data_IF_610962851658
#
_entry.id   IF_610962851658
#
_cell.length_a   1.000
_cell.length_b   1.000
_cell.length_c   1.000
_cell.angle_alpha   90.00
_cell.angle_beta   90.00
_cell.angle_gamma   90.00
#
_symmetry.space_group_name_H-M   'P 1'
#
loop_
_entity.id
_entity.type
_entity.pdbx_description
1 polymer ?
#
# COMPACT_ATOMS: atom_id res chain seq x y z
N UNK A 1 -20.63 -30.10 -15.58
CA UNK A 1 -21.09 -30.83 -14.48
C UNK A 1 -20.50 -30.20 -13.18
N UNK A 2 -19.31 -29.69 -12.67
CA UNK A 2 -19.42 -28.96 -11.43
C UNK A 2 -19.92 -27.77 -11.08
N UNK A 3 -20.42 -26.53 -12.38
CA UNK A 3 -21.65 -25.47 -12.48
C UNK A 3 -22.58 -25.99 -12.47
N UNK A 4 -23.25 -27.13 -12.64
CA UNK A 4 -24.47 -27.70 -12.04
C UNK A 4 -24.86 -27.96 -10.51
N UNK A 5 -23.81 -27.89 -9.99
CA UNK A 5 -23.58 -28.72 -8.94
C UNK A 5 -23.19 -27.88 -7.79
N UNK A 6 -22.63 -26.84 -8.15
CA UNK A 6 -22.15 -25.35 -7.25
C UNK A 6 -23.29 -24.94 -7.19
N UNK A 7 -23.36 -24.30 -5.37
CA UNK A 7 -24.03 -23.48 -4.78
C UNK A 7 -23.76 -22.17 -5.58
N UNK A 8 -24.86 -21.61 -5.92
CA UNK A 8 -24.26 -19.94 -6.30
C UNK A 8 -24.67 -19.35 -5.26
N UNK A 9 -23.46 -18.33 -4.89
CA UNK A 9 -23.60 -17.36 -4.30
C UNK A 9 -23.67 -16.05 -4.48
N UNK A 10 -24.25 -14.92 -4.02
CA UNK A 10 -24.38 -13.80 -4.11
C UNK A 10 -22.81 -12.67 -3.59
N UNK A 11 -22.29 -12.13 -4.07
CA UNK A 11 -21.15 -10.62 -3.94
C UNK A 11 -21.40 -10.14 -2.60
N UNK A 12 -22.97 -10.10 -2.42
CA UNK A 12 -23.74 -9.26 -1.09
C UNK A 12 -23.72 -10.35 0.21
N UNK A 13 -23.87 -11.21 -0.06
CA UNK A 13 -23.52 -12.38 1.02
C UNK A 13 -22.11 -12.39 1.81
N UNK A 14 -22.10 -11.60 2.94
CA UNK A 14 -21.12 -11.29 3.85
C UNK A 14 -20.28 -12.47 4.50
N UNK A 15 -21.85 -13.57 4.95
CA UNK A 15 -21.85 -14.39 5.67
C UNK A 15 -20.97 -15.76 5.15
N UNK A 16 -21.61 -15.97 3.89
CA UNK A 16 -20.82 -17.00 2.83
C UNK A 16 -19.19 -16.32 2.19
N UNK A 17 -19.12 -15.77 2.09
CA UNK A 17 -17.45 -14.60 2.36
C UNK A 17 -16.88 -14.95 3.55
N UNK A 18 -17.37 -14.71 4.68
CA UNK A 18 -16.61 -15.03 5.52
C UNK A 18 -16.36 -16.53 6.06
N UNK A 19 -17.33 -17.23 5.31
CA UNK A 19 -16.89 -18.81 5.58
C UNK A 19 -16.24 -19.24 4.45
N UNK A 20 -16.05 -18.56 3.06
CA UNK A 20 -15.53 -19.68 2.57
C UNK A 20 -14.07 -18.31 2.77
N UNK A 21 -13.83 -17.29 3.39
CA UNK A 21 -12.34 -16.77 4.06
C UNK A 21 -11.43 -17.39 5.06
N UNK A 22 -12.48 -18.07 6.25
CA UNK A 22 -12.36 -18.90 7.61
C UNK A 22 -12.13 -20.19 6.71
N UNK A 23 -12.59 -20.62 6.08
CA UNK A 23 -11.92 -22.05 5.03
C UNK A 23 -10.52 -22.06 4.91
N UNK A 24 -10.63 -20.81 4.27
CA UNK A 24 -8.75 -20.61 3.45
C UNK A 24 -7.59 -20.49 4.53
N UNK A 25 -8.26 -20.13 5.23
CA UNK A 25 -7.13 -20.34 6.24
C UNK A 25 -6.85 -21.06 7.39
N UNK A 26 -8.20 -21.63 7.68
CA UNK A 26 -8.06 -23.02 8.91
C UNK A 26 -7.01 -23.82 8.71
N UNK A 27 -5.80 -23.66 7.27
CA UNK A 27 -4.96 -25.05 6.97
C UNK A 27 -3.66 -24.42 7.51
N UNK A 28 -3.99 -23.00 7.42
CA UNK A 28 -2.52 -22.28 7.23
C UNK A 28 -2.11 -22.00 8.73
N UNK A 29 -0.88 -21.33 9.03
CA UNK A 29 -0.44 -20.98 10.48
C UNK A 29 -1.15 -20.06 10.83
N UNK A 30 -1.62 -19.41 10.26
CA UNK A 30 -2.79 -17.89 10.43
C UNK A 30 -4.06 -18.31 11.44
N UNK A 31 -4.42 -19.98 11.15
CA UNK A 31 -5.87 -20.28 11.38
C UNK A 31 -6.01 -19.74 12.99
N UNK A 32 -5.51 -19.84 13.85
CA UNK A 32 -5.39 -19.00 15.30
C UNK A 32 -6.51 -17.73 15.14
N UNK A 33 -5.52 -16.99 13.87
CA UNK A 33 -6.13 -15.97 14.27
C UNK A 33 -6.85 -15.49 12.73
N UNK A 34 -7.51 -16.54 12.10
CA UNK A 34 -8.77 -16.69 11.19
C UNK A 34 -10.20 -15.62 11.50
N UNK A 35 -10.33 -15.72 12.85
CA UNK A 35 -11.67 -15.00 13.34
C UNK A 35 -10.81 -13.34 13.01
N UNK A 36 -9.73 -12.72 13.23
CA UNK A 36 -9.33 -11.61 12.98
C UNK A 36 -9.11 -11.13 11.14
N UNK A 37 -8.49 -12.10 10.75
CA UNK A 37 -7.96 -12.08 8.94
C UNK A 37 -9.12 -12.31 7.82
N UNK A 38 -9.98 -13.22 8.59
CA UNK A 38 -11.41 -13.20 7.55
C UNK A 38 -12.08 -11.93 7.94
N UNK A 39 -12.21 -11.38 8.12
CA UNK A 39 -13.22 -10.32 8.41
C UNK A 39 -12.25 -8.66 7.42
N UNK A 40 -11.27 -9.27 8.07
CA UNK A 40 -10.64 -8.11 7.56
C UNK A 40 -10.16 -8.27 5.91
N UNK A 41 -10.26 -9.50 5.33
CA UNK A 41 -10.22 -9.58 3.85
C UNK A 41 -11.38 -9.68 3.00
N UNK A 42 -12.54 -9.73 3.83
CA UNK A 42 -14.17 -9.67 3.18
C UNK A 42 -14.41 -8.43 3.60
N UNK A 43 -13.86 -7.49 4.52
CA UNK A 43 -13.78 -5.90 4.42
C UNK A 43 -13.14 -5.22 3.38
N UNK A 44 -11.92 -5.55 3.09
CA UNK A 44 -11.27 -4.87 2.35
C UNK A 44 -11.23 -5.19 0.80
N UNK A 45 -11.87 -6.48 -0.06
CA UNK A 45 -12.72 -6.82 -0.60
C UNK A 45 -13.96 -6.03 -1.15
N UNK A 46 -14.80 -5.67 -0.32
CA UNK A 46 -16.39 -5.43 0.01
C UNK A 46 -15.95 -3.31 -0.06
N UNK A 47 -14.94 -2.67 0.20
CA UNK A 47 -14.24 -1.29 0.15
C UNK A 47 -14.20 -1.76 -1.68
N UNK A 48 -13.29 -2.24 -1.90
CA UNK A 48 -12.72 -1.92 -3.43
C UNK A 48 -13.67 -2.55 -4.50
N UNK A 49 -14.63 -3.49 -4.26
CA UNK A 49 -15.80 -3.48 -5.25
C UNK A 49 -16.76 -2.37 -5.49
N UNK A 50 -16.60 -2.54 -7.13
CA UNK A 50 -17.47 -1.14 -7.33
C UNK A 50 -19.20 -1.41 -7.56
N UNK A 51 -20.18 -1.40 -6.92
CA UNK A 51 -21.35 -2.48 -7.33
C UNK A 51 -21.64 -1.75 -8.65
N UNK A 52 -21.37 -0.79 -9.23
CA UNK A 52 -21.81 -0.71 -10.78
C UNK A 52 -20.85 -1.24 -11.92
N UNK A 53 -19.83 -2.00 -11.45
CA UNK A 53 -18.91 -1.40 -12.76
C UNK A 53 -18.20 -3.00 -12.87
N UNK A 54 -18.10 -3.97 -11.62
CA UNK A 54 -16.98 -4.77 -11.44
C UNK A 54 -18.39 -6.31 -11.06
N UNK A 55 -17.90 -7.50 -11.68
CA UNK A 55 -17.85 -8.14 -11.53
C UNK A 55 -16.95 -9.21 -11.03
N UNK A 56 -15.63 -8.35 -11.09
CA UNK A 56 -14.08 -9.11 -10.45
C UNK A 56 -13.72 -8.33 -9.68
N UNK A 57 -12.86 -8.25 -8.40
CA UNK A 57 -12.03 -7.96 -7.58
C UNK A 57 -10.79 -7.49 -8.42
N UNK A 58 -9.77 -6.58 -8.56
CA UNK A 58 -8.22 -6.14 -8.86
C UNK A 58 -7.80 -6.81 -7.32
N UNK A 59 -6.70 -7.57 -7.85
CA UNK A 59 -5.96 -8.00 -6.53
C UNK A 59 -5.14 -6.76 -6.39
N UNK A 60 -4.64 -5.99 -7.32
CA UNK A 60 -3.66 -4.65 -7.36
C UNK A 60 -4.16 -3.34 -6.39
N UNK A 61 -5.59 -3.31 -6.32
CA UNK A 61 -6.03 -2.41 -5.23
C UNK A 61 -6.17 -2.65 -4.11
N UNK A 62 -5.97 -4.10 -3.50
CA UNK A 62 -5.56 -4.65 -2.32
C UNK A 62 -4.06 -4.88 -2.04
N UNK A 63 -3.69 -3.82 -1.32
CA UNK A 63 -2.39 -3.61 -0.83
C UNK A 63 -1.84 -4.27 0.33
N UNK A 64 -1.49 -5.25 0.71
CA UNK A 64 -0.83 -5.58 2.05
C UNK A 64 1.24 -5.40 2.39
N UNK A 65 0.50 -4.29 2.98
CA UNK A 65 1.95 -4.05 4.10
C UNK A 65 2.35 -5.08 5.22
N UNK A 66 3.38 -5.47 4.86
CA UNK A 66 4.23 -5.82 6.19
C UNK A 66 5.07 -4.88 6.68
N UNK A 67 5.33 -4.81 8.25
CA UNK A 67 6.01 -4.16 8.88
C UNK A 67 6.19 -5.05 9.78
N UNK A 68 7.96 -4.75 10.28
CA UNK A 68 8.83 -5.87 11.23
C UNK A 68 8.10 -4.96 12.37
N UNK A 69 7.74 -6.49 13.82
CA UNK A 69 7.49 -5.98 14.99
C UNK A 69 5.60 -6.29 14.93
N UNK A 70 5.62 -6.24 16.27
CA UNK A 70 3.71 -6.31 16.47
C UNK A 70 3.73 -7.91 17.00
N UNK A 71 2.23 -8.25 16.21
CA UNK A 71 1.60 -9.36 16.56
C UNK A 71 0.85 -9.23 15.57
N UNK A 72 0.35 -10.51 15.14
CA UNK A 72 -0.97 -11.03 14.07
C UNK A 72 -2.46 -10.00 14.99
N UNK A 73 -2.64 -9.90 16.00
CA UNK A 73 -3.60 -9.46 16.80
C UNK A 73 -4.00 -8.08 16.45
N UNK A 74 -2.03 -7.10 16.02
CA UNK A 74 -1.82 -5.71 15.67
C UNK A 74 -2.18 -5.49 14.21
N UNK A 75 -2.92 -6.38 13.21
CA UNK A 75 -3.10 -6.43 12.76
C UNK A 75 -4.32 -5.77 12.30
N UNK A 76 -4.16 -4.60 11.27
CA UNK A 76 -5.80 -3.70 11.09
C UNK A 76 -6.08 -3.80 9.62
N UNK A 77 -7.05 -3.24 8.94
CA UNK A 77 -7.21 -2.91 7.71
C UNK A 77 -7.49 -1.05 8.22
N UNK A 78 -6.61 -0.73 7.28
CA UNK A 78 -6.32 0.53 6.92
C UNK A 78 -7.34 1.45 5.41
N UNK A 79 -8.42 1.83 5.96
CA UNK A 79 -9.00 2.92 5.23
C UNK A 79 -7.84 3.71 4.28
N UNK A 80 -7.32 3.71 3.02
CA UNK A 80 -6.31 4.00 2.29
C UNK A 80 -4.95 3.47 1.87
N UNK A 81 -4.23 4.24 1.48
CA UNK A 81 -2.91 3.51 1.04
C UNK A 81 -1.77 3.98 1.93
N UNK A 82 -1.49 2.58 2.36
CA UNK A 82 0.04 2.54 3.68
C UNK A 82 0.79 2.44 2.27
N UNK A 83 2.13 3.58 2.59
CA UNK A 83 3.76 3.70 2.09
C UNK A 83 4.24 3.60 3.56
N UNK A 84 5.41 2.74 2.95
CA UNK A 84 5.92 2.34 4.51
C UNK A 84 7.47 3.00 4.31
N UNK A 85 7.21 4.20 3.37
CA UNK A 85 8.89 5.12 3.47
C UNK A 85 8.90 5.59 4.51
N UNK A 86 10.53 6.26 4.68
CA UNK A 86 11.11 7.06 6.12
C UNK A 86 10.89 8.30 5.56
N UNK A 87 9.92 9.59 6.87
CA UNK A 87 10.25 10.60 6.55
C UNK A 87 11.51 11.06 6.34
N UNK A 88 11.47 11.55 5.34
CA UNK A 88 12.99 12.59 5.55
C UNK A 88 13.50 14.05 6.29
N UNK A 89 11.83 14.25 6.82
CA UNK A 89 12.68 15.21 7.91
C UNK A 89 12.13 14.45 9.86
N UNK A 90 13.26 14.94 10.58
CA UNK A 90 12.47 14.42 11.85
C UNK A 90 11.34 15.14 12.68
N UNK A 91 11.39 15.53 12.01
CA UNK A 91 10.01 16.76 12.93
C UNK A 91 8.42 16.76 12.36
N UNK A 92 7.92 15.79 11.42
CA UNK A 92 6.82 15.50 10.95
C UNK A 92 6.77 14.53 11.33
N UNK A 93 5.75 13.95 13.00
CA UNK A 93 5.23 12.53 13.00
C UNK A 93 3.73 12.32 12.92
N UNK A 94 3.53 13.25 12.77
CA UNK A 94 1.29 13.39 12.06
C UNK A 94 1.23 14.54 11.37
N UNK A 95 0.20 14.64 10.52
CA UNK A 95 -0.37 15.99 10.00
C UNK A 95 -1.61 15.67 9.75
N UNK A 96 -2.62 16.50 10.44
CA UNK A 96 -3.72 16.38 10.15
C UNK A 96 -4.59 17.60 8.64
N UNK A 97 -5.21 17.02 8.12
CA UNK A 97 -5.85 17.60 6.78
C UNK A 97 -4.25 17.83 6.07
N UNK A 98 -3.67 16.94 5.76
CA UNK A 98 -2.74 17.06 4.92
C UNK A 98 -3.03 16.76 3.17
N UNK A 99 -2.43 17.87 2.77
CA UNK A 99 -2.80 17.62 1.02
C UNK A 99 -1.30 16.95 0.87
N UNK A 100 -1.84 16.21 -0.42
CA UNK A 100 -0.93 15.08 -1.04
C UNK A 100 -0.64 15.32 -2.23
N UNK A 101 0.64 15.79 -2.31
CA UNK A 101 0.86 15.88 -3.48
C UNK A 101 1.90 14.48 -4.20
N UNK A 102 1.75 14.51 -5.42
CA UNK A 102 2.34 13.49 -6.00
C UNK A 102 3.37 13.73 -7.83
N UNK A 103 4.69 14.19 -6.95
CA UNK A 103 5.42 14.62 -8.37
C UNK A 103 6.42 13.22 -8.97
N UNK A 104 6.08 13.38 -9.81
CA UNK A 104 7.26 12.28 -10.57
C UNK A 104 8.53 13.06 -11.15
N UNK A 105 9.02 14.40 -11.00
CA UNK A 105 10.33 15.21 -11.66
C UNK A 105 11.02 15.02 -10.26
N UNK A 106 12.79 14.81 -10.38
CA UNK A 106 13.22 14.92 -9.35
C UNK A 106 12.94 16.53 -8.74
N UNK A 107 13.52 16.81 -7.27
CA UNK A 107 13.46 17.73 -6.56
C UNK A 107 15.23 18.28 -6.78
N UNK A 108 16.09 17.39 -7.45
CA UNK A 108 17.61 17.81 -7.55
C UNK A 108 17.41 18.47 -8.85
N UNK A 109 18.08 19.68 -9.42
CA UNK A 109 18.44 20.48 -10.72
C UNK A 109 19.02 19.49 -11.48
N UNK A 110 18.57 19.09 -13.05
CA UNK A 110 18.67 18.48 -14.00
C UNK A 110 20.18 18.21 -13.80
N UNK A 111 20.84 17.46 -13.60
CA UNK A 111 22.44 17.31 -14.11
C UNK A 111 22.47 17.12 -15.23
N UNK A 112 22.57 18.04 -16.05
CA UNK A 112 23.11 17.90 -17.25
C UNK A 112 24.22 16.60 -18.06
N UNK A 113 23.65 16.33 -18.27
CA UNK A 113 24.18 14.65 -19.09
C UNK A 113 25.12 14.71 -20.12
N UNK A 114 25.79 15.84 -19.89
CA UNK A 114 26.99 16.73 -20.34
C UNK A 114 28.26 15.93 -19.22
N UNK A 115 29.04 15.41 -19.56
CA UNK A 115 30.20 15.35 -18.73
C UNK A 115 30.94 17.16 -18.42
N UNK A 116 30.02 17.38 -17.27
CA UNK A 116 30.89 19.03 -16.27
C UNK A 116 32.54 18.76 -15.66
N UNK A 117 33.04 18.16 -15.92
CA UNK A 117 34.46 18.54 -15.56
C UNK A 117 34.74 20.27 -14.99
N UNK A 118 33.97 20.36 -13.66
CA UNK A 118 34.62 21.75 -13.28
C UNK A 118 36.19 21.64 -12.85
N UNK A 119 36.88 22.31 -13.09
CA UNK A 119 38.05 22.18 -13.29
C UNK A 119 37.84 23.76 -12.22
N UNK A 120 38.24 23.15 -11.23
CA UNK A 120 38.35 24.48 -10.04
C UNK A 120 39.44 25.27 -10.15
N UNK A 121 39.83 26.12 -10.72
CA UNK A 121 41.38 26.67 -10.62
C UNK A 121 41.75 27.86 -9.70
N UNK A 122 40.47 28.33 -8.83
CA UNK A 122 40.47 29.41 -8.11
C UNK A 122 39.66 29.70 -6.85
N UNK A 123 40.10 29.78 -5.90
CA UNK A 123 39.17 30.09 -4.47
C UNK A 123 38.10 30.56 -4.67
N UNK A 124 37.71 31.31 -4.96
CA UNK A 124 36.59 32.41 -5.67
C UNK A 124 35.62 31.86 -6.03
N UNK A 125 36.27 30.51 -7.37
CA UNK A 125 34.82 29.57 -7.86
C UNK A 125 34.61 28.65 -7.33
N UNK A 126 35.18 27.81 -6.41
CA UNK A 126 34.65 27.37 -5.46
C UNK A 126 33.40 27.93 -4.33
N UNK A 127 33.21 29.40 -3.53
CA UNK A 127 32.51 29.17 -3.51
C UNK A 127 31.12 29.91 -4.15
N UNK A 128 31.08 30.24 -5.33
CA UNK A 128 30.12 30.36 -6.22
C UNK A 128 29.61 28.68 -6.43
N UNK A 129 30.45 27.85 -6.60
CA UNK A 129 29.65 26.68 -7.01
C UNK A 129 29.12 26.08 -5.85
N UNK A 130 29.24 26.25 -4.32
CA UNK A 130 28.63 25.78 -3.20
C UNK A 130 27.59 26.59 -2.90
N UNK A 131 27.23 27.89 -3.49
CA UNK A 131 25.95 28.76 -3.24
C UNK A 131 24.90 28.86 -4.19
N UNK A 132 25.31 27.97 -5.49
CA UNK A 132 24.33 27.66 -6.24
C UNK A 132 23.91 26.36 -6.20
#
# INVERSE_FOLDING_TARGET
FLTSISTPLLLSDRESLLNSASTSLCSKVVSQNSSLLAPMSVDAVMKVIDPATATSVDLRDINVVKKLGGTIDDCELVDGMVLTQRVASTGVSRVEKAKIGLIQFCLSPPKTDMDNQIVVSDYAQMDRVLRE
#
